data_IF_017509765925
#
_entry.id   IF_017509765925
#
_cell.length_a   1.000
_cell.length_b   1.000
_cell.length_c   1.000
_cell.angle_alpha   90.00
_cell.angle_beta   90.00
_cell.angle_gamma   90.00
#
_symmetry.space_group_name_H-M   'P 1'
#
loop_
_entity.id
_entity.type
_entity.pdbx_description
1 polymer ?
#
# COMPACT_ATOMS: atom_id res chain seq x y z
N UNK A 1 20.63 9.90 14.65
CA UNK A 1 21.88 8.75 14.25
C UNK A 1 20.83 8.25 12.73
N UNK A 2 21.32 7.78 11.56
CA UNK A 2 20.46 7.77 10.83
C UNK A 2 19.95 5.83 10.64
N UNK A 3 18.82 5.31 10.83
CA UNK A 3 18.58 3.83 11.40
C UNK A 3 18.95 3.07 10.32
N UNK A 4 20.16 2.54 9.16
CA UNK A 4 19.78 1.81 8.51
C UNK A 4 19.75 0.24 9.02
N UNK A 5 18.43 0.00 8.09
CA UNK A 5 17.75 -1.47 7.89
C UNK A 5 17.89 -2.35 6.73
N UNK A 6 18.52 -3.31 7.49
CA UNK A 6 19.24 -4.84 6.35
C UNK A 6 17.39 -5.41 5.72
N UNK A 7 17.64 -5.75 4.74
CA UNK A 7 16.43 -6.53 4.12
C UNK A 7 16.20 -7.89 4.70
N UNK A 8 17.77 -8.68 5.56
CA UNK A 8 17.60 -9.77 6.54
C UNK A 8 16.56 -9.83 7.03
N UNK A 9 15.56 -10.89 7.40
CA UNK A 9 14.51 -10.72 8.34
C UNK A 9 13.35 -9.88 8.11
N UNK A 10 12.93 -9.51 7.24
CA UNK A 10 11.37 -8.57 6.92
C UNK A 10 10.42 -9.50 6.44
N UNK A 11 9.69 -9.35 7.94
CA UNK A 11 8.46 -9.90 6.72
C UNK A 11 7.79 -9.81 6.16
N UNK A 12 6.96 -10.48 5.12
CA UNK A 12 6.32 -9.83 4.20
C UNK A 12 4.66 -10.53 4.22
N UNK A 13 3.87 -9.68 4.71
CA UNK A 13 2.13 -10.56 4.82
C UNK A 13 1.62 -9.81 3.83
N UNK A 14 0.76 -10.89 2.95
CA UNK A 14 -0.26 -10.32 2.12
C UNK A 14 -2.02 -10.57 3.02
N UNK A 15 -2.68 -9.74 2.50
CA UNK A 15 -4.07 -9.95 3.09
C UNK A 15 -4.98 -10.68 2.90
N UNK A 16 -5.28 -11.39 4.34
CA UNK A 16 -6.28 -12.59 3.88
C UNK A 16 -7.70 -12.34 4.17
N UNK A 17 -8.35 -10.95 4.53
CA UNK A 17 -9.28 -11.05 4.93
C UNK A 17 -9.78 -9.44 4.80
N UNK A 18 -10.77 -8.56 4.42
CA UNK A 18 -11.13 -7.68 4.73
C UNK A 18 -12.61 -7.57 5.78
N UNK A 19 -12.65 -6.80 7.11
CA UNK A 19 -13.86 -6.51 7.15
C UNK A 19 -14.93 -6.06 7.00
N UNK A 20 -16.15 -6.01 7.59
CA UNK A 20 -17.75 -5.38 6.61
C UNK A 20 -17.02 -3.63 6.68
N UNK A 21 -17.42 -3.26 5.37
CA UNK A 21 -17.23 -1.83 5.67
C UNK A 21 -18.01 -0.85 7.01
N UNK A 22 -17.20 0.10 7.07
CA UNK A 22 -17.70 1.01 8.07
C UNK A 22 -17.87 2.16 7.50
N UNK A 23 -19.27 3.01 7.54
CA UNK A 23 -19.27 4.15 6.93
C UNK A 23 -18.39 5.59 7.38
N UNK A 24 -18.13 6.54 6.47
CA UNK A 24 -16.81 7.65 7.26
C UNK A 24 -18.21 8.74 7.01
N UNK A 25 -18.39 9.27 8.03
CA UNK A 25 -18.90 10.62 7.65
C UNK A 25 -18.02 11.60 7.98
N UNK A 26 -16.98 11.17 8.31
CA UNK A 26 -16.37 12.82 7.97
C UNK A 26 -14.63 12.59 7.93
N UNK A 27 -13.93 13.47 7.23
CA UNK A 27 -12.31 12.86 7.48
C UNK A 27 -12.50 14.80 7.09
N UNK A 28 -11.38 14.93 8.42
CA UNK A 28 -10.37 16.22 8.92
C UNK A 28 -9.54 16.98 8.03
N UNK A 29 -9.03 18.11 8.15
CA UNK A 29 -8.18 18.55 7.24
C UNK A 29 -7.15 19.05 8.32
N UNK A 30 -6.26 18.19 8.66
CA UNK A 30 -5.77 18.37 9.79
C UNK A 30 -4.08 17.14 9.87
N UNK A 31 -3.23 17.22 10.73
CA UNK A 31 -2.24 16.69 10.78
C UNK A 31 -1.75 15.81 12.15
N UNK A 32 -2.48 14.79 12.40
CA UNK A 32 -2.76 13.69 11.73
C UNK A 32 -4.37 13.96 10.77
N UNK A 33 -4.20 13.81 9.85
CA UNK A 33 -6.09 13.35 9.72
C UNK A 33 -6.69 12.67 10.57
N UNK A 34 -7.87 13.39 10.85
CA UNK A 34 -8.94 12.55 11.72
C UNK A 34 -10.08 11.75 11.00
N UNK A 35 -10.23 10.37 11.12
CA UNK A 35 -11.86 10.07 10.32
C UNK A 35 -12.88 9.70 11.26
N UNK A 36 -13.86 10.22 11.10
CA UNK A 36 -15.17 10.00 12.26
C UNK A 36 -15.55 8.62 11.15
N UNK A 37 -16.03 7.80 12.33
CA UNK A 37 -16.95 6.65 11.91
C UNK A 37 -17.38 5.75 12.85
N UNK A 38 -19.17 6.23 13.16
CA UNK A 38 -19.48 5.69 14.26
C UNK A 38 -19.56 4.09 14.85
N UNK A 39 -18.99 3.59 15.79
CA UNK A 39 -18.86 2.23 16.47
C UNK A 39 -18.19 1.31 15.38
N UNK A 40 -16.88 1.95 14.71
CA UNK A 40 -16.17 1.36 14.05
C UNK A 40 -15.59 -0.05 14.69
N UNK A 41 -15.49 0.02 15.83
CA UNK A 41 -14.64 -1.35 16.25
C UNK A 41 -13.05 -1.25 16.52
N UNK A 42 -12.71 -0.30 15.57
CA UNK A 42 -10.67 -0.57 15.49
C UNK A 42 -10.17 -0.25 17.10
N UNK A 43 -8.94 -0.88 16.70
CA UNK A 43 -7.63 -0.50 17.56
C UNK A 43 -6.53 0.34 17.04
N UNK A 44 -6.03 0.96 17.76
CA UNK A 44 -4.76 1.12 17.58
C UNK A 44 -3.46 0.34 17.44
N UNK A 45 -3.41 0.56 16.05
CA UNK A 45 -2.17 -0.23 15.55
C UNK A 45 -2.88 -1.07 14.41
N UNK A 46 -4.48 -1.01 13.83
CA UNK A 46 -5.24 -2.12 13.38
C UNK A 46 -5.05 -1.11 11.64
N UNK A 47 -4.92 -1.60 10.85
CA UNK A 47 -4.63 -1.28 9.00
C UNK A 47 -5.99 -1.44 8.80
N UNK A 48 -6.62 -0.06 8.29
CA UNK A 48 -7.64 0.04 7.39
C UNK A 48 -7.89 0.54 5.71
N UNK A 49 -8.35 -0.04 4.68
CA UNK A 49 -8.33 -0.05 3.55
C UNK A 49 -9.43 1.43 3.09
N UNK A 50 -8.92 2.49 2.78
CA UNK A 50 -10.15 3.65 2.59
C UNK A 50 -10.79 3.34 1.32
N UNK A 51 -11.58 3.86 1.18
CA UNK A 51 -12.70 4.07 -0.05
C UNK A 51 -13.62 5.37 -0.02
N UNK A 52 -13.08 6.51 -0.74
CA UNK A 52 -13.50 7.36 -0.74
C UNK A 52 -13.64 8.14 -1.56
N UNK A 53 -14.51 9.42 -1.71
CA UNK A 53 -14.87 10.12 -2.50
C UNK A 53 -14.78 11.42 -2.04
N UNK A 54 -14.60 12.76 -3.06
CA UNK A 54 -13.68 14.04 -2.80
C UNK A 54 -12.26 14.24 -2.24
N UNK A 55 -11.86 13.58 -1.54
CA UNK A 55 -10.40 13.50 -0.20
C UNK A 55 -10.16 12.08 -1.45
N UNK A 56 -9.70 12.49 -2.76
CA UNK A 56 -9.03 11.46 -3.23
C UNK A 56 -7.55 10.89 -3.01
N UNK A 57 -6.79 11.58 -2.29
CA UNK A 57 -5.09 11.84 -1.62
C UNK A 57 -5.76 10.09 -0.82
N UNK A 58 -6.85 9.70 -0.47
CA UNK A 58 -6.53 8.72 0.39
C UNK A 58 -7.67 7.81 0.11
N UNK A 59 -7.82 7.61 -0.91
CA UNK A 59 -8.95 6.90 -1.85
C UNK A 59 -7.59 5.78 -2.08
N UNK A 60 -8.80 4.46 -2.32
CA UNK A 60 -7.76 2.98 -2.35
C UNK A 60 -6.38 3.00 -1.54
N UNK A 61 -6.06 3.98 -0.33
CA UNK A 61 -5.00 3.55 0.21
C UNK A 61 -5.69 2.73 1.39
N UNK A 62 -4.37 2.39 2.09
CA UNK A 62 -3.66 1.71 3.64
C UNK A 62 -3.41 2.20 4.64
N UNK A 63 -3.62 2.48 5.44
CA UNK A 63 -3.41 3.28 6.59
C UNK A 63 -3.31 2.71 8.01
N UNK A 64 -2.58 2.78 9.08
CA UNK A 64 -2.48 2.07 10.19
C UNK A 64 -3.50 3.41 10.95
N UNK A 65 -4.09 2.64 12.28
CA UNK A 65 -5.06 3.51 12.49
C UNK A 65 -3.95 3.68 14.07
N UNK A 66 -4.27 5.03 14.21
CA UNK A 66 -4.04 5.47 15.99
C UNK A 66 -4.78 6.67 16.76
N UNK A 67 -4.26 6.79 17.63
CA UNK A 67 -5.32 7.13 18.35
C UNK A 67 -7.41 7.41 18.67
N UNK A 68 -7.56 6.01 18.48
CA UNK A 68 -8.87 5.60 18.68
C UNK A 68 -9.86 6.30 19.70
N UNK A 69 -10.97 6.26 18.86
CA UNK A 69 -12.01 7.17 20.30
C UNK A 69 -12.74 5.58 19.42
N UNK A 70 -14.32 6.03 20.47
CA UNK A 70 -15.51 5.43 20.34
C UNK A 70 -16.08 5.37 18.91
N UNK A 71 -16.01 6.72 18.27
CA UNK A 71 -16.62 7.04 17.09
C UNK A 71 -15.16 7.71 15.94
N UNK A 72 -14.49 7.44 16.19
CA UNK A 72 -13.04 8.30 15.39
C UNK A 72 -12.19 7.95 16.08
N UNK A 73 -11.06 8.22 14.99
CA UNK A 73 -9.28 7.55 14.97
C UNK A 73 -8.46 8.31 13.89
N UNK A 74 -7.56 8.29 13.94
CA UNK A 74 -6.67 9.15 13.47
C UNK A 74 -5.29 8.47 12.34
N UNK A 75 -5.69 8.91 11.26
CA UNK A 75 -4.72 8.35 10.01
C UNK A 75 -3.36 8.15 10.44
N UNK A 76 -2.71 7.09 10.54
CA UNK A 76 -0.84 7.51 11.65
C UNK A 76 0.01 7.94 10.31
N UNK A 77 0.48 9.27 10.87
CA UNK A 77 1.50 9.84 9.97
C UNK A 77 1.00 10.68 9.07
N UNK A 78 -0.38 10.71 8.46
CA UNK A 78 -0.92 11.05 7.53
C UNK A 78 -1.34 12.60 7.71
N UNK A 79 -0.54 13.48 6.95
CA UNK A 79 -1.28 15.12 6.57
C UNK A 79 -2.30 15.56 5.45
N UNK A 80 -3.68 15.17 6.02
CA UNK A 80 -4.67 15.71 5.57
C UNK A 80 -4.91 17.45 5.35
N UNK A 81 -3.83 18.05 5.39
CA UNK A 81 -4.30 19.55 5.68
C UNK A 81 -4.51 20.10 4.09
N UNK A 82 -3.67 19.53 3.32
CA UNK A 82 -3.75 20.42 2.11
C UNK A 82 -4.49 19.30 0.76
N UNK A 83 -5.01 18.39 1.48
CA UNK A 83 -6.34 17.37 0.97
C UNK A 83 -7.41 18.36 0.35
N UNK A 84 -8.00 17.60 -0.66
CA UNK A 84 -9.48 18.05 -1.06
C UNK A 84 -10.20 17.76 0.14
N UNK A 85 -11.50 18.13 -0.54
CA UNK A 85 -12.81 18.31 0.43
C UNK A 85 -12.99 16.55 0.26
N UNK A 86 -13.47 15.39 1.45
CA UNK A 86 -14.24 14.61 1.92
C UNK A 86 -15.41 15.07 1.72
N UNK A 87 -16.68 14.07 0.61
CA UNK A 87 -18.09 13.88 0.43
C UNK A 87 -18.22 12.44 1.18
N UNK A 88 -17.86 11.66 0.75
CA UNK A 88 -18.40 10.04 0.87
C UNK A 88 -17.54 9.05 1.48
N UNK A 89 -17.90 8.60 2.17
CA UNK A 89 -16.55 7.11 1.99
C UNK A 89 -17.02 5.71 3.12
N UNK A 90 -16.24 4.92 3.11
CA UNK A 90 -16.33 4.07 4.19
C UNK A 90 -14.55 3.59 4.21
N UNK A 91 -14.62 2.67 5.26
CA UNK A 91 -13.06 2.13 5.87
C UNK A 91 -13.35 0.36 6.05
N UNK A 92 -12.58 -0.37 5.59
CA UNK A 92 -12.44 -1.94 5.65
C UNK A 92 -11.51 -2.18 7.03
N UNK A 93 -11.15 -2.98 8.33
CA UNK A 93 -10.22 -3.44 8.69
C UNK A 93 -10.03 -4.19 7.56
N UNK A 94 -8.05 -4.15 7.42
CA UNK A 94 -7.35 -5.68 6.86
C UNK A 94 -7.01 -6.61 7.56
N UNK A 95 -7.15 -7.76 7.46
CA UNK A 95 -6.40 -8.88 8.37
C UNK A 95 -5.37 -9.33 7.78
N UNK A 96 -3.92 -8.91 8.23
CA UNK A 96 -2.86 -9.98 7.34
C UNK A 96 -2.83 -11.12 7.99
N UNK A 97 -3.31 -12.52 6.86
CA UNK A 97 -2.64 -13.15 7.88
C UNK A 97 -2.12 -14.40 6.88
N UNK A 98 -2.04 -14.05 6.07
CA UNK A 98 -0.81 -15.10 5.14
C UNK A 98 0.77 -14.31 4.48
N UNK A 99 1.78 -15.06 4.79
CA UNK A 99 3.15 -14.37 4.63
C UNK A 99 3.16 -14.93 3.50
N UNK A 100 4.63 -14.27 2.88
CA UNK A 100 5.61 -14.64 2.15
C UNK A 100 6.52 -14.97 2.33
N UNK A 101 7.15 -16.48 2.41
CA UNK A 101 8.07 -17.08 3.46
C UNK A 101 9.05 -17.49 2.25
N UNK A 102 9.09 -17.75 0.97
CA UNK A 102 9.95 -17.97 -0.11
C UNK A 102 10.74 -16.84 -0.66
N UNK A 103 10.42 -15.48 -0.23
CA UNK A 103 11.07 -14.34 -0.84
C UNK A 103 12.21 -14.61 -1.03
N UNK A 104 12.93 -14.10 -2.27
CA UNK A 104 14.71 -13.95 -2.46
C UNK A 104 14.61 -13.19 -2.83
N UNK A 105 13.96 -11.52 -3.77
CA UNK A 105 14.03 -10.96 -3.91
C UNK A 105 12.66 -9.52 -4.21
N UNK A 106 13.15 -8.32 -3.85
CA UNK A 106 12.17 -7.34 -4.38
C UNK A 106 12.61 -6.20 -4.68
N UNK A 107 12.33 -5.98 -5.77
CA UNK A 107 12.73 -4.75 -6.65
C UNK A 107 11.65 -3.49 -6.88
N UNK A 108 11.76 -2.16 -6.67
CA UNK A 108 10.55 -1.13 -6.57
C UNK A 108 10.91 -0.43 -7.88
N UNK A 109 10.00 0.26 -8.45
CA UNK A 109 9.75 0.71 -9.72
C UNK A 109 8.85 1.84 -10.05
N UNK A 110 9.71 2.82 -10.55
CA UNK A 110 8.31 4.02 -11.11
C UNK A 110 7.80 4.77 -10.09
N UNK A 111 6.92 5.79 -9.55
CA UNK A 111 6.57 7.19 -8.58
C UNK A 111 7.04 8.52 -9.39
N UNK A 112 8.26 8.33 -10.15
CA UNK A 112 8.92 9.42 -10.77
C UNK A 112 7.99 10.14 -11.34
N UNK A 113 7.93 11.41 -11.41
CA UNK A 113 6.86 12.40 -12.57
C UNK A 113 7.44 12.19 -13.74
N UNK A 114 6.46 12.20 -14.71
CA UNK A 114 7.36 12.83 -16.18
C UNK A 114 7.30 14.50 -16.53
N UNK A 115 8.28 14.98 -16.83
CA UNK A 115 8.34 16.37 -16.83
C UNK A 115 8.26 16.99 -18.07
N UNK A 116 7.12 17.98 -18.15
CA UNK A 116 6.89 18.43 -19.25
C UNK A 116 7.44 19.55 -19.93
N UNK A 117 7.99 19.94 -20.61
CA UNK A 117 9.27 20.63 -21.41
C UNK A 117 7.97 22.28 -21.15
N UNK A 118 8.15 23.27 -21.12
CA UNK A 118 7.29 24.29 -21.25
C UNK A 118 8.38 25.30 -21.72
N UNK A 119 9.65 25.21 -22.29
CA UNK A 119 10.65 26.37 -22.83
C UNK A 119 9.77 26.88 -23.97
N UNK A 120 9.92 27.87 -24.21
CA UNK A 120 9.83 29.20 -25.30
C UNK A 120 10.93 29.47 -26.54
N UNK A 121 10.89 30.08 -27.28
CA UNK A 121 11.12 30.83 -27.75
C UNK A 121 12.54 32.14 -27.58
N UNK A 122 11.81 32.39 -26.03
CA UNK A 122 12.02 33.91 -25.64
C UNK A 122 13.01 33.28 -24.59
N UNK A 123 12.71 31.89 -23.73
CA UNK A 123 13.22 31.79 -22.90
C UNK A 123 14.73 31.26 -22.95
N UNK A 124 15.96 31.94 -22.31
CA UNK A 124 17.34 31.79 -22.38
C UNK A 124 18.22 30.11 -21.51
N UNK A 125 16.80 29.69 -21.06
CA UNK A 125 16.80 28.23 -19.66
C UNK A 125 15.57 27.75 -19.89
N UNK A 126 15.88 26.36 -19.85
CA UNK A 126 14.84 25.38 -20.05
C UNK A 126 14.02 25.15 -18.95
N UNK A 127 12.91 25.28 -19.28
CA UNK A 127 12.06 24.98 -17.80
C UNK A 127 11.44 24.09 -17.98
N UNK A 128 10.99 23.42 -16.85
CA UNK A 128 10.04 22.15 -16.94
C UNK A 128 8.86 22.34 -15.35
N UNK A 129 7.71 21.80 -15.99
CA UNK A 129 6.37 21.28 -14.60
C UNK A 129 6.43 20.22 -14.39
N UNK A 130 6.35 19.26 -13.51
CA UNK A 130 6.00 18.09 -13.35
C UNK A 130 4.95 18.08 -14.10
N UNK A 131 4.33 16.43 -14.43
CA UNK A 131 3.11 15.81 -15.36
C UNK A 131 2.53 15.23 -14.14
N UNK A 132 1.72 13.97 -14.79
CA UNK A 132 1.68 12.82 -13.91
C UNK A 132 2.59 12.14 -13.06
N UNK A 133 2.16 11.69 -11.78
CA UNK A 133 3.35 10.57 -11.39
C UNK A 133 2.98 9.33 -11.91
N UNK A 134 4.17 8.69 -12.16
CA UNK A 134 3.77 7.02 -13.46
C UNK A 134 3.41 6.22 -11.57
N UNK A 135 2.71 4.67 -11.97
CA UNK A 135 2.84 4.01 -11.29
C UNK A 135 3.78 3.43 -10.37
N UNK A 136 3.47 3.32 -9.24
CA UNK A 136 4.43 2.66 -8.69
C UNK A 136 4.52 1.00 -8.80
N UNK A 137 5.52 0.43 -9.28
CA UNK A 137 5.37 -1.61 -9.48
C UNK A 137 6.72 -2.01 -8.32
N UNK A 138 5.85 -2.82 -7.91
CA UNK A 138 7.34 -3.81 -6.96
C UNK A 138 6.85 -5.34 -7.68
N UNK A 139 7.84 -5.70 -8.01
CA UNK A 139 8.34 -6.92 -8.35
C UNK A 139 8.92 -7.80 -7.17
N UNK A 140 8.09 -9.01 -6.98
CA UNK A 140 8.90 -9.87 -6.31
C UNK A 140 9.05 -11.59 -6.64
N UNK A 141 10.38 -11.68 -6.88
CA UNK A 141 10.84 -12.97 -6.78
C UNK A 141 10.77 -13.92 -5.66
N UNK A 142 10.19 -15.07 -5.86
CA UNK A 142 10.01 -16.28 -4.72
C UNK A 142 10.91 -17.60 -5.59
N UNK A 143 11.46 -18.57 -4.65
CA UNK A 143 11.19 -20.00 -5.00
C UNK A 143 9.87 -20.26 -5.14
N UNK A 144 9.66 -21.18 -5.74
CA UNK A 144 8.38 -21.70 -6.12
C UNK A 144 8.61 -22.72 -4.97
N UNK A 145 7.27 -22.60 -4.43
CA UNK A 145 6.50 -22.98 -3.71
C UNK A 145 5.31 -22.83 -3.95
N UNK A 146 4.28 -24.71 -4.56
CA UNK A 146 2.94 -24.44 -4.62
C UNK A 146 2.09 -24.39 -3.47
N UNK A 147 2.78 -24.63 -2.22
CA UNK A 147 2.25 -24.67 -0.79
C UNK A 147 2.27 -23.79 0.12
N UNK A 148 3.16 -22.72 -0.60
CA UNK A 148 3.15 -21.03 0.51
C UNK A 148 1.62 -20.66 0.31
N UNK A 149 1.39 -20.30 1.79
CA UNK A 149 -0.35 -19.62 1.11
C UNK A 149 -0.07 -18.01 0.36
N UNK A 150 1.06 -17.59 0.93
CA UNK A 150 0.80 -16.14 0.17
C UNK A 150 0.62 -16.30 -1.06
N UNK A 151 1.87 -16.91 -2.00
CA UNK A 151 2.07 -17.57 -3.14
C UNK A 151 0.59 -17.80 -3.87
N UNK A 152 -0.27 -18.14 -2.90
CA UNK A 152 -1.79 -18.85 -3.35
C UNK A 152 -2.63 -17.46 -3.09
N UNK A 153 -2.71 -16.99 -2.43
CA UNK A 153 -3.26 -15.37 -2.07
C UNK A 153 -3.04 -14.72 -3.19
N UNK A 154 -1.71 -14.47 -3.85
CA UNK A 154 -1.77 -13.63 -4.80
C UNK A 154 -2.03 -14.12 -6.39
N UNK A 155 -1.60 -15.45 -6.32
CA UNK A 155 -2.39 -16.26 -7.59
C UNK A 155 -3.58 -15.93 -7.29
N UNK A 156 -4.76 -15.53 -6.18
CA UNK A 156 -5.73 -15.81 -6.52
C UNK A 156 -6.49 -14.34 -6.64
N UNK A 157 -5.81 -13.80 -6.24
CA UNK A 157 -5.79 -12.40 -6.51
C UNK A 157 -5.28 -11.33 -8.25
N UNK A 158 -4.42 -12.46 -8.27
CA UNK A 158 -4.21 -12.17 -10.05
C UNK A 158 -5.27 -12.53 -10.84
N UNK A 159 -5.84 -13.78 -10.38
CA UNK A 159 -6.74 -14.43 -11.16
C UNK A 159 -8.14 -13.30 -11.21
N UNK A 160 -8.48 -12.85 -10.46
CA UNK A 160 -10.09 -12.27 -9.74
C UNK A 160 -9.22 -10.60 -10.50
N UNK A 161 -8.60 -10.28 -10.59
CA UNK A 161 -7.80 -8.64 -10.77
C UNK A 161 -8.07 -8.28 -9.75
N UNK A 162 -7.99 -8.38 -8.29
CA UNK A 162 -8.22 -7.61 -7.47
C UNK A 162 -7.29 -6.88 -6.61
N UNK A 163 -7.67 -6.17 -6.15
CA UNK A 163 -6.14 -4.85 -5.29
C UNK A 163 -5.85 -6.14 -4.10
N UNK A 164 -4.42 -6.02 -3.36
CA UNK A 164 -4.56 -6.97 -2.08
C UNK A 164 -3.37 -5.73 -1.62
N UNK A 165 -3.57 -5.42 -0.12
CA UNK A 165 -2.82 -4.78 0.94
C UNK A 165 -1.44 -5.64 1.24
N UNK A 166 -0.49 -5.10 0.90
CA UNK A 166 1.05 -5.64 0.98
C UNK A 166 1.42 -5.36 2.58
N UNK A 167 1.81 -5.98 3.18
CA UNK A 167 2.53 -5.09 4.79
C UNK A 167 3.93 -5.82 4.84
N UNK A 168 5.03 -4.75 4.87
CA UNK A 168 6.17 -5.19 5.46
C UNK A 168 6.62 -4.71 6.52
N UNK A 169 7.00 -5.74 7.73
CA UNK A 169 7.36 -5.78 9.08
C UNK A 169 8.89 -5.49 8.55
N UNK A 170 9.82 -4.64 9.03
CA UNK A 170 10.71 -4.64 9.23
C UNK A 170 11.41 -5.06 11.00
N UNK A 171 12.61 -5.84 10.96
CA UNK A 171 12.98 -5.88 11.62
C UNK A 171 13.74 -4.86 13.07
N UNK A 172 13.25 -3.74 12.35
CA UNK A 172 13.80 -2.07 13.47
C UNK A 172 12.15 -2.02 13.94
N UNK A 173 11.26 -2.72 13.94
CA UNK A 173 9.80 -2.50 14.28
C UNK A 173 9.33 -1.23 13.14
N UNK A 174 9.59 -0.62 12.21
CA UNK A 174 9.11 -0.45 11.41
C UNK A 174 7.97 -0.86 9.90
N UNK A 175 7.06 -0.15 9.69
CA UNK A 175 5.94 -1.36 8.60
C UNK A 175 5.70 -0.18 7.57
N UNK A 176 6.11 -0.83 6.39
CA UNK A 176 5.37 -0.22 5.15
C UNK A 176 4.02 -1.07 4.48
N UNK A 177 3.34 -0.18 4.09
CA UNK A 177 2.00 -1.12 3.44
C UNK A 177 1.54 -0.36 2.38
N UNK A 178 1.16 -0.86 1.35
CA UNK A 178 0.69 -0.56 0.49
C UNK A 178 -0.46 -1.40 -0.48
N UNK A 179 -1.41 -0.89 -1.19
CA UNK A 179 -2.93 -1.20 -1.95
C UNK A 179 -2.47 -1.93 -3.31
N UNK A 180 -2.38 -2.82 -3.83
CA UNK A 180 -1.58 -2.65 -5.46
C UNK A 180 -3.02 -4.06 -6.13
N UNK A 181 -2.83 -3.82 -7.56
CA UNK A 181 -2.78 -4.46 -7.65
C UNK A 181 -2.23 -5.94 -8.14
N UNK A 182 -2.45 -7.00 -7.78
CA UNK A 182 -1.55 -8.31 -8.46
C UNK A 182 -1.46 -8.78 -9.17
N UNK A 183 -0.14 -9.12 -10.48
CA UNK A 183 -0.06 -10.44 -11.37
C UNK A 183 0.80 -10.88 -10.92
N UNK A 184 0.05 -12.18 -11.11
CA UNK A 184 0.81 -13.48 -10.24
C UNK A 184 0.70 -14.75 -11.06
N UNK A 185 1.82 -15.72 -11.65
CA UNK A 185 1.61 -16.89 -12.86
C UNK A 185 1.68 -17.83 -12.64
N UNK A 186 2.81 -17.81 -11.06
CA UNK A 186 3.40 -19.20 -10.70
C UNK A 186 4.06 -19.71 -11.12
N UNK A 187 3.84 -19.67 -12.30
CA UNK A 187 5.09 -20.27 -13.45
C UNK A 187 6.15 -20.95 -12.69
N UNK A 188 6.67 -21.88 -13.00
CA UNK A 188 7.93 -22.36 -12.47
C UNK A 188 8.92 -21.94 -13.35
N UNK A 189 10.51 -21.53 -12.88
CA UNK A 189 11.13 -21.02 -14.28
C UNK A 189 12.70 -21.45 -13.40
N UNK A 190 13.64 -21.83 -14.34
CA UNK A 190 15.15 -21.94 -13.98
C UNK A 190 15.67 -22.82 -14.96
N UNK A 191 16.93 -22.83 -14.09
CA UNK A 191 18.17 -23.74 -15.38
C UNK A 191 18.37 -24.87 -14.33
N UNK A 192 19.05 -26.44 -14.87
CA UNK A 192 19.31 -27.75 -14.98
C UNK A 192 20.19 -27.28 -13.43
N UNK A 193 20.61 -26.34 -12.91
CA UNK A 193 21.61 -25.98 -11.40
C UNK A 193 20.89 -25.22 -10.53
N UNK A 194 20.03 -24.48 -10.82
CA UNK A 194 19.27 -23.34 -9.98
C UNK A 194 18.36 -23.93 -9.34
N UNK A 195 17.72 -23.21 -8.12
CA UNK A 195 16.50 -23.58 -7.72
C UNK A 195 15.73 -22.97 -8.45
N UNK A 196 14.42 -23.69 -8.12
CA UNK A 196 12.97 -23.44 -9.03
C UNK A 196 12.53 -21.86 -8.54
N UNK A 197 12.11 -21.06 -9.56
CA UNK A 197 11.58 -19.88 -8.82
C UNK A 197 10.63 -19.71 -9.81
N UNK A 198 9.89 -18.96 -9.08
CA UNK A 198 8.44 -17.54 -9.90
C UNK A 198 8.36 -16.32 -9.80
#
# INVERSE_FOLDING_TARGET
MAVITKWSSVAVSVQSALASAKTITAITKANPGVVSSTAHGYSNGDYVLMTVQGMYQVNYRVFRVSAVATDSFSLEGEDTTNYATFSSGSCQKITFGTSLATLTNINASGGDFDFIDTTTIHDSIKTQVPGLPNPSNYTFESFWDPSDSGLIALKSASDSQAQRAILFGFANGQKFVFNAYVGCSLAPTGSAQDLIKT
#
